data_IF_483386584571
#
_entry.id   IF_483386584571
#
_cell.length_a   1.000
_cell.length_b   1.000
_cell.length_c   1.000
_cell.angle_alpha   90.00
_cell.angle_beta   90.00
_cell.angle_gamma   90.00
#
_symmetry.space_group_name_H-M   'P 1'
#
loop_
_entity.id
_entity.type
_entity.pdbx_description
1 polymer ?
#
# COMPACT_ATOMS: atom_id res chain seq x y z
N UNK A 1 -36.88 2.63 4.31
CA UNK A 1 -36.96 3.17 3.33
C UNK A 1 -35.70 4.39 3.54
N UNK A 2 -34.63 4.15 2.83
CA UNK A 2 -34.52 4.25 1.62
C UNK A 2 -33.75 6.10 1.91
N UNK A 3 -32.84 6.28 1.13
CA UNK A 3 -31.92 7.80 1.06
C UNK A 3 -30.37 7.42 1.45
N UNK A 4 -29.65 6.46 0.85
CA UNK A 4 -28.64 7.25 -0.64
C UNK A 4 -28.39 8.17 -0.75
N UNK A 5 -27.91 8.60 -0.51
CA UNK A 5 -26.90 10.10 -0.72
C UNK A 5 -25.25 9.44 -1.19
N UNK A 6 -25.25 9.25 -2.53
CA UNK A 6 -24.22 9.23 -3.68
C UNK A 6 -23.39 11.09 -3.28
N UNK A 7 -22.31 10.74 -2.49
CA UNK A 7 -21.51 11.99 -2.75
C UNK A 7 -20.10 11.27 -4.18
N UNK A 8 -20.65 12.57 -4.98
CA UNK A 8 -20.51 12.66 -6.33
C UNK A 8 -19.02 13.53 -5.63
N UNK A 9 -17.80 12.45 -6.39
CA UNK A 9 -16.52 12.87 -6.79
C UNK A 9 -16.51 14.02 -7.96
N UNK A 10 -17.26 15.49 -7.58
CA UNK A 10 -16.89 16.55 -8.28
C UNK A 10 -15.30 16.70 -8.65
N UNK A 11 -14.46 16.45 -9.84
CA UNK A 11 -13.94 16.93 -10.21
C UNK A 11 -13.59 18.77 -9.84
N UNK A 12 -12.60 18.62 -9.11
CA UNK A 12 -12.06 20.35 -8.96
C UNK A 12 -11.01 20.18 -9.85
N UNK A 13 -10.95 20.73 -11.31
CA UNK A 13 -9.93 20.78 -11.97
C UNK A 13 -9.20 21.97 -11.07
N UNK A 14 -7.75 21.60 -10.40
CA UNK A 14 -6.67 22.49 -10.25
C UNK A 14 -6.36 22.89 -11.54
N UNK A 15 -6.35 24.23 -12.05
CA UNK A 15 -6.35 25.19 -12.98
C UNK A 15 -4.75 24.49 -13.24
N UNK A 16 -4.47 24.01 -13.83
CA UNK A 16 -2.89 23.47 -14.48
C UNK A 16 -2.30 24.30 -14.95
N UNK A 17 -2.00 25.96 -14.36
CA UNK A 17 -1.11 26.36 -15.02
C UNK A 17 0.32 25.80 -15.19
N UNK A 18 1.08 26.23 -15.82
CA UNK A 18 1.93 25.59 -16.32
C UNK A 18 3.17 26.06 -15.28
N UNK A 19 3.51 25.30 -14.16
CA UNK A 19 4.50 26.24 -13.34
C UNK A 19 5.62 24.93 -13.68
N UNK A 20 6.58 25.59 -13.83
CA UNK A 20 8.09 24.94 -13.89
C UNK A 20 8.28 23.35 -12.96
N UNK A 21 8.44 22.43 -13.41
CA UNK A 21 8.68 21.49 -12.72
C UNK A 21 9.42 21.70 -11.42
N UNK A 22 8.60 21.40 -10.25
CA UNK A 22 9.20 21.88 -8.87
C UNK A 22 10.19 19.98 -8.66
N UNK A 23 11.16 20.67 -8.13
CA UNK A 23 11.98 20.08 -7.85
C UNK A 23 11.53 18.07 -7.10
N UNK A 24 10.76 18.92 -6.32
CA UNK A 24 9.90 17.62 -5.53
C UNK A 24 8.19 17.44 -5.40
N UNK A 25 8.09 17.07 -7.04
CA UNK A 25 6.62 17.28 -7.03
C UNK A 25 6.13 15.81 -6.55
N UNK A 26 6.26 14.94 -6.55
CA UNK A 26 6.24 13.75 -5.89
C UNK A 26 5.94 13.44 -4.93
N UNK A 27 6.67 14.16 -3.63
CA UNK A 27 6.78 14.35 -2.80
C UNK A 27 5.51 14.86 -2.36
N UNK A 28 5.16 16.27 -2.98
CA UNK A 28 3.92 17.28 -2.91
C UNK A 28 2.58 16.46 -3.30
N UNK A 29 2.89 15.76 -3.98
CA UNK A 29 1.39 15.03 -4.43
C UNK A 29 1.37 13.93 -3.28
N UNK A 30 2.55 13.32 -3.11
CA UNK A 30 2.11 12.07 -1.48
C UNK A 30 1.66 12.62 -0.20
N UNK A 31 2.13 14.07 0.30
CA UNK A 31 2.03 14.58 1.17
C UNK A 31 0.45 15.30 1.04
N UNK A 32 -0.28 15.40 -0.27
CA UNK A 32 -1.64 15.93 -0.17
C UNK A 32 -2.39 14.39 -0.10
N UNK A 33 -2.25 13.52 -0.48
CA UNK A 33 -2.27 12.00 -0.13
C UNK A 33 -2.95 11.65 0.95
N UNK A 34 -1.72 11.97 1.69
CA UNK A 34 -1.65 11.55 3.21
C UNK A 34 -2.66 12.30 3.97
N UNK A 35 -2.68 13.78 3.48
CA UNK A 35 -3.43 14.86 4.07
C UNK A 35 -5.23 14.12 4.14
N UNK A 36 -5.35 13.92 2.93
CA UNK A 36 -7.01 13.01 2.41
C UNK A 36 -6.96 12.03 3.02
N UNK A 37 -6.12 10.87 2.97
CA UNK A 37 -6.38 9.70 3.80
C UNK A 37 -6.84 10.03 5.26
N UNK A 38 -5.73 10.58 6.08
CA UNK A 38 -5.28 10.40 7.63
C UNK A 38 -6.54 11.84 7.60
N UNK A 39 -7.06 12.98 6.81
CA UNK A 39 -7.93 13.79 7.41
C UNK A 39 -6.62 15.01 8.12
N UNK A 40 -5.53 14.75 8.22
CA UNK A 40 -4.91 15.72 8.77
C UNK A 40 -4.55 17.08 7.93
N UNK A 41 -4.30 18.36 8.41
CA UNK A 41 -4.30 19.69 8.03
C UNK A 41 -2.51 19.44 8.46
N UNK A 42 -2.06 20.82 7.71
CA UNK A 42 -0.45 21.15 7.76
C UNK A 42 -0.30 21.54 8.90
N UNK A 43 -0.77 21.59 9.89
CA UNK A 43 -0.20 21.76 11.81
C UNK A 43 -0.23 20.38 12.47
N UNK A 44 -0.92 19.48 12.03
CA UNK A 44 -0.89 18.13 12.19
C UNK A 44 0.16 17.31 11.82
N UNK A 45 0.82 17.82 10.17
CA UNK A 45 1.88 17.13 9.70
C UNK A 45 2.99 18.08 10.23
N UNK A 46 3.06 19.28 10.70
CA UNK A 46 4.17 19.55 11.29
C UNK A 46 4.37 18.91 12.70
N UNK A 47 3.41 18.67 13.39
CA UNK A 47 3.52 18.59 14.97
C UNK A 47 4.14 16.84 15.04
N UNK A 48 3.56 16.08 13.84
CA UNK A 48 4.53 14.50 13.81
C UNK A 48 5.45 14.49 12.82
N UNK A 49 5.96 15.05 12.35
CA UNK A 49 7.08 15.77 11.78
C UNK A 49 8.18 16.41 12.80
N UNK A 50 7.66 16.86 13.58
CA UNK A 50 8.30 17.74 14.53
C UNK A 50 9.15 19.17 13.37
N UNK A 51 8.31 19.68 12.84
CA UNK A 51 8.78 20.84 11.96
C UNK A 51 7.85 22.08 12.53
N UNK A 52 8.48 23.32 11.61
CA UNK A 52 6.92 24.18 11.79
C UNK A 52 6.14 24.40 10.57
N UNK A 53 5.16 24.41 10.22
CA UNK A 53 3.90 24.74 9.37
C UNK A 53 4.41 25.25 8.25
N UNK A 54 5.33 26.15 8.15
CA UNK A 54 5.86 26.56 6.97
C UNK A 54 7.00 26.02 6.33
N UNK A 55 7.44 24.99 7.02
CA UNK A 55 8.08 24.00 6.31
C UNK A 55 7.45 23.10 5.62
N UNK A 56 5.79 22.58 6.19
CA UNK A 56 5.33 21.54 5.72
C UNK A 56 4.60 22.62 4.34
N UNK A 57 4.23 23.36 4.81
CA UNK A 57 3.73 24.57 3.33
C UNK A 57 4.44 24.14 2.33
N UNK A 58 5.89 24.64 2.44
CA UNK A 58 7.02 24.54 1.32
C UNK A 58 7.03 23.06 0.63
N UNK A 59 6.83 21.48 1.29
CA UNK A 59 6.68 20.61 1.14
C UNK A 59 5.60 20.28 0.64
N UNK A 60 4.22 20.74 0.95
CA UNK A 60 3.32 21.11 0.10
C UNK A 60 3.13 21.10 -1.32
N UNK A 61 3.74 23.12 -1.54
CA UNK A 61 4.61 23.24 -2.86
C UNK A 61 5.59 22.95 -3.58
N UNK A 62 5.94 21.63 -3.53
CA UNK A 62 7.59 20.87 -4.03
C UNK A 62 8.58 22.10 -4.24
N UNK A 63 8.94 22.91 -3.04
CA UNK A 63 9.77 23.88 -3.10
C UNK A 63 11.12 23.12 -2.27
N UNK A 64 10.92 22.45 -1.40
CA UNK A 64 11.78 21.46 -0.45
C UNK A 64 10.70 19.82 -0.40
N UNK A 65 11.93 19.00 0.00
CA UNK A 65 11.45 17.83 0.95
C UNK A 65 12.10 17.45 2.52
N UNK A 66 11.36 16.82 2.60
CA UNK A 66 12.12 16.39 4.41
C UNK A 66 13.20 15.26 3.81
N UNK A 67 14.36 15.61 5.00
CA UNK A 67 15.18 14.53 4.82
C UNK A 67 15.91 14.00 6.38
N UNK A 68 16.35 13.12 6.23
CA UNK A 68 16.97 12.20 7.20
C UNK A 68 15.73 12.13 8.70
N UNK A 69 16.03 12.48 9.50
CA UNK A 69 15.40 12.38 10.69
C UNK A 69 13.71 12.99 10.56
N UNK A 70 13.54 13.93 10.07
CA UNK A 70 12.21 14.47 9.79
C UNK A 70 10.83 13.39 8.74
N UNK A 71 12.07 12.94 7.66
CA UNK A 71 11.63 11.97 6.87
C UNK A 71 10.78 10.87 7.76
N UNK A 72 11.93 10.38 8.50
CA UNK A 72 11.46 8.96 9.23
C UNK A 72 10.52 9.27 10.34
N UNK A 73 10.06 10.60 10.64
CA UNK A 73 8.92 10.73 11.74
C UNK A 73 8.44 11.08 10.95
N UNK A 74 8.20 11.59 9.74
CA UNK A 74 6.83 11.39 8.63
C UNK A 74 6.76 9.72 8.15
N UNK A 75 7.39 9.28 8.13
CA UNK A 75 7.54 7.64 7.62
C UNK A 75 6.33 6.58 8.76
N UNK A 76 7.22 6.96 10.15
CA UNK A 76 6.73 6.65 11.29
C UNK A 76 5.38 7.06 11.35
N UNK A 77 5.01 8.20 11.36
CA UNK A 77 3.65 8.72 12.07
C UNK A 77 2.58 7.92 10.77
N UNK A 78 3.02 7.58 9.03
CA UNK A 78 2.07 7.87 8.70
C UNK A 78 2.28 5.94 8.11
N UNK A 79 3.18 4.91 8.63
CA UNK A 79 3.18 3.98 8.39
C UNK A 79 3.36 3.64 7.27
N UNK A 80 4.41 4.34 6.06
CA UNK A 80 4.67 4.57 4.63
C UNK A 80 5.95 4.17 4.71
N UNK A 81 7.06 3.47 4.05
CA UNK A 81 8.57 3.71 3.79
C UNK A 81 8.84 4.97 3.82
N UNK A 82 10.07 5.52 3.73
CA UNK A 82 10.74 6.89 3.57
C UNK A 82 10.78 7.06 1.98
N UNK A 83 11.14 5.95 0.94
CA UNK A 83 11.21 6.24 -0.61
C UNK A 83 9.69 6.43 -0.88
N UNK A 84 8.50 5.94 -0.48
CA UNK A 84 6.76 6.02 -1.19
C UNK A 84 6.77 7.26 -0.96
N UNK A 85 7.53 8.54 -0.60
CA UNK A 85 6.74 10.01 -0.41
C UNK A 85 7.51 10.44 -1.77
N UNK A 86 8.35 9.60 -2.48
CA UNK A 86 9.34 10.19 -3.59
C UNK A 86 8.93 9.37 -4.72
N UNK A 87 8.02 8.02 -4.80
CA UNK A 87 7.66 7.13 -5.84
C UNK A 87 6.66 8.07 -6.73
N UNK A 88 6.71 8.47 -7.95
CA UNK A 88 5.63 8.77 -9.10
C UNK A 88 4.29 8.20 -8.54
N UNK A 89 2.91 9.38 -9.05
CA UNK A 89 1.81 8.25 -8.79
C UNK A 89 1.88 7.22 -9.57
N UNK A 90 2.28 7.19 -10.67
CA UNK A 90 2.04 5.67 -11.92
C UNK A 90 3.11 4.96 -11.61
N UNK A 91 4.18 4.80 -10.92
CA UNK A 91 4.95 3.51 -10.21
C UNK A 91 4.26 3.01 -9.30
N UNK A 92 2.91 2.78 -9.75
CA UNK A 92 2.56 1.08 -8.92
C UNK A 92 2.07 1.59 -7.37
N UNK A 93 1.17 1.51 -7.21
CA UNK A 93 0.84 1.83 -5.41
C UNK A 93 0.89 0.26 -5.45
N UNK A 94 0.73 -0.45 -6.20
CA UNK A 94 0.70 -1.99 -6.08
C UNK A 94 2.30 -3.09 -5.27
N UNK A 95 3.06 -2.16 -4.86
CA UNK A 95 4.51 -3.06 -4.69
C UNK A 95 4.39 -2.68 -2.97
N UNK A 96 4.34 -0.86 -2.52
CA UNK A 96 4.79 -0.64 -1.42
C UNK A 96 3.56 -0.89 0.09
N UNK A 97 2.19 -1.67 -0.48
CA UNK A 97 1.82 -1.28 0.32
C UNK A 97 1.79 -3.34 0.63
N UNK A 98 2.45 -3.03 2.22
CA UNK A 98 1.65 -4.54 2.97
C UNK A 98 0.97 -4.55 3.32
N UNK A 99 -0.31 -3.54 2.52
CA UNK A 99 -1.87 -3.75 2.64
C UNK A 99 -2.07 -3.58 1.36
N UNK A 100 -2.45 -4.60 0.52
CA UNK A 100 -2.79 -5.22 -0.59
C UNK A 100 -4.19 -4.72 -0.01
N UNK A 101 -5.41 -3.62 -0.77
CA UNK A 101 -7.02 -3.65 -0.43
C UNK A 101 -7.25 -4.76 0.28
N UNK A 102 -8.21 -5.43 1.39
CA UNK A 102 -8.36 -6.45 1.81
C UNK A 102 -8.62 -7.06 0.92
N UNK A 103 -8.15 -8.29 0.70
CA UNK A 103 -8.34 -9.20 -0.05
C UNK A 103 -9.57 -9.69 0.06
N UNK A 104 -10.81 -9.47 -0.55
CA UNK A 104 -12.33 -10.14 0.23
C UNK A 104 -11.89 -11.73 0.44
N UNK A 105 -12.07 -12.21 1.82
CA UNK A 105 -11.76 -13.29 2.04
C UNK A 105 -12.55 -14.05 1.10
N UNK A 106 -12.90 -15.17 1.05
CA UNK A 106 -13.85 -16.16 0.19
C UNK A 106 -14.52 -16.64 1.92
N UNK A 107 -15.77 -17.74 1.87
CA UNK A 107 -15.88 -18.38 2.97
C UNK A 107 -15.18 -19.23 3.08
N UNK A 108 -14.25 -19.50 2.44
CA UNK A 108 -13.46 -21.27 2.40
C UNK A 108 -11.95 -20.40 3.52
N UNK A 109 -11.58 -19.32 2.84
CA UNK A 109 -10.62 -18.41 3.81
C UNK A 109 -11.06 -18.48 5.21
N UNK A 110 -12.12 -17.60 5.34
CA UNK A 110 -12.77 -17.10 6.34
C UNK A 110 -12.59 -18.49 7.17
N UNK A 111 -13.24 -19.93 6.61
CA UNK A 111 -13.37 -20.86 7.64
C UNK A 111 -12.25 -21.53 8.52
N UNK A 112 -10.82 -21.36 7.52
CA UNK A 112 -9.66 -22.33 7.35
C UNK A 112 -9.22 -20.77 8.92
N UNK A 113 -9.03 -19.31 8.28
CA UNK A 113 -8.67 -18.80 9.40
C UNK A 113 -9.64 -19.01 11.24
N UNK A 114 -10.71 -19.20 10.89
CA UNK A 114 -11.30 -19.31 12.39
C UNK A 114 -10.61 -20.41 12.77
N UNK A 115 -10.85 -22.24 11.89
CA UNK A 115 -10.12 -22.88 12.81
C UNK A 115 -8.68 -22.75 13.06
N UNK A 116 -7.99 -22.04 12.70
CA UNK A 116 -6.60 -22.01 12.44
C UNK A 116 -6.50 -21.32 14.22
N UNK A 117 -7.22 -20.20 14.45
CA UNK A 117 -6.67 -19.45 15.28
C UNK A 117 -7.35 -19.97 16.26
N UNK A 118 -8.21 -21.58 16.63
CA UNK A 118 -8.39 -22.41 17.63
C UNK A 118 -7.36 -23.47 17.74
N UNK A 119 -6.79 -23.29 17.26
CA UNK A 119 -5.80 -24.41 17.35
C UNK A 119 -4.13 -24.10 18.22
N UNK A 120 -3.65 -25.11 18.85
CA UNK A 120 -2.50 -24.36 19.57
C UNK A 120 -1.14 -24.79 18.17
N UNK A 121 -0.14 -23.34 18.97
CA UNK A 121 0.74 -23.04 17.77
C UNK A 121 1.64 -24.30 17.30
N UNK A 122 1.91 -25.41 18.39
CA UNK A 122 2.59 -26.37 17.62
C UNK A 122 1.57 -26.80 16.68
N UNK A 123 0.04 -27.44 16.74
CA UNK A 123 -0.03 -27.66 15.56
C UNK A 123 -0.86 -26.93 14.11
N UNK A 124 -0.62 -25.07 14.42
CA UNK A 124 -0.88 -24.07 13.15
C UNK A 124 0.67 -24.68 12.40
N UNK A 125 2.18 -24.87 13.22
CA UNK A 125 2.88 -25.30 12.75
C UNK A 125 2.72 -26.59 11.75
N UNK A 126 2.19 -27.52 12.46
CA UNK A 126 2.52 -28.98 11.70
C UNK A 126 1.16 -28.43 10.55
N UNK A 127 -0.13 -27.65 9.99
CA UNK A 127 -0.93 -27.39 8.88
C UNK A 127 -0.19 -26.59 7.99
N UNK A 128 1.07 -25.90 8.42
CA UNK A 128 1.57 -24.76 7.62
C UNK A 128 3.03 -25.35 6.74
N UNK A 129 3.08 -26.63 7.68
CA UNK A 129 3.97 -27.49 7.07
C UNK A 129 3.36 -28.46 6.03
N UNK A 130 2.30 -29.15 6.39
CA UNK A 130 1.85 -29.88 5.76
C UNK A 130 1.09 -29.31 4.24
N UNK A 131 0.54 -28.26 4.60
CA UNK A 131 0.11 -27.55 3.45
C UNK A 131 0.77 -26.92 2.69
N UNK A 132 2.77 -26.74 3.03
CA UNK A 132 3.41 -26.83 1.94
C UNK A 132 4.02 -27.48 1.31
N UNK A 133 3.90 -29.18 1.58
CA UNK A 133 4.28 -29.84 1.18
C UNK A 133 3.43 -30.55 -0.04
N UNK A 134 1.77 -30.50 0.36
CA UNK A 134 0.74 -30.48 -0.57
C UNK A 134 1.56 -29.47 -2.09
N UNK A 135 1.36 -28.51 -1.59
CA UNK A 135 2.18 -27.96 -2.98
C UNK A 135 2.67 -27.61 -3.67
N UNK A 136 4.37 -28.74 -2.72
CA UNK A 136 4.82 -28.56 -3.60
C UNK A 136 4.70 -29.84 -4.48
N UNK A 137 3.99 -31.13 -3.96
CA UNK A 137 3.87 -31.68 -4.71
C UNK A 137 2.80 -31.75 -5.93
N UNK A 138 1.83 -30.63 -5.91
CA UNK A 138 0.77 -30.27 -7.28
C UNK A 138 2.07 -29.75 -8.18
N UNK A 139 2.90 -28.75 -7.65
CA UNK A 139 4.05 -28.28 -7.96
C UNK A 139 5.07 -28.86 -9.42
N UNK A 140 5.59 -30.02 -8.56
CA UNK A 140 6.05 -31.22 -9.31
C UNK A 140 5.73 -32.05 -10.09
N UNK A 141 4.05 -32.24 -9.77
CA UNK A 141 3.23 -33.10 -10.93
C UNK A 141 2.84 -31.89 -12.18
N UNK A 142 2.80 -30.60 -12.07
CA UNK A 142 2.48 -29.98 -12.96
C UNK A 142 3.64 -29.63 -14.15
N UNK A 143 4.35 -29.98 -13.26
CA UNK A 143 5.70 -29.30 -14.34
C UNK A 143 6.26 -31.23 -15.15
N UNK A 144 5.70 -32.08 -14.36
CA UNK A 144 5.52 -33.36 -15.04
C UNK A 144 4.71 -33.59 -16.14
N UNK A 145 3.08 -33.14 -15.91
CA UNK A 145 2.35 -33.00 -17.01
C UNK A 145 2.90 -32.35 -17.92
N UNK A 146 3.75 -30.75 -17.68
CA UNK A 146 3.74 -30.17 -18.60
C UNK A 146 5.26 -30.21 -19.83
N UNK A 147 5.68 -31.13 -19.07
CA UNK A 147 7.01 -31.52 -19.68
C UNK A 147 6.42 -32.87 -20.91
N UNK A 148 5.15 -33.71 -20.76
CA UNK A 148 4.86 -34.77 -21.41
C UNK A 148 3.96 -34.20 -22.53
N UNK A 149 3.16 -33.38 -22.00
CA UNK A 149 2.69 -32.61 -23.15
C UNK A 149 3.51 -32.18 -24.41
N UNK A 150 4.61 -30.99 -24.30
CA UNK A 150 5.88 -30.81 -24.77
C UNK A 150 6.20 -32.27 -25.73
N UNK A 151 6.74 -33.14 -25.09
CA UNK A 151 7.26 -34.18 -25.61
C UNK A 151 6.11 -35.22 -26.46
N UNK A 152 4.91 -35.06 -26.60
CA UNK A 152 3.92 -35.43 -27.69
C UNK A 152 3.57 -34.58 -28.84
N UNK A 153 4.01 -33.31 -28.43
CA UNK A 153 3.56 -31.95 -29.59
C UNK A 153 4.64 -32.04 -30.32
N UNK A 154 5.90 -32.78 -30.23
CA UNK A 154 7.27 -32.34 -31.42
C UNK A 154 7.48 -33.10 -31.72
#
# INVERSE_FOLDING_TARGET
MKKIFAMHYERLPCRMNAMKKAPHEAFAYRLQLIKDEFGWNMSDIARRAMVTPQAVQQWAKGESAPRGVRLKRLAAATGKPEHWFFMPPDAGDDDLSMHKPPRQLDEKEIALLSLFNQMPEAEKLRLIVHAKATLKELDLLKDDVTNIIQSIQK
#
